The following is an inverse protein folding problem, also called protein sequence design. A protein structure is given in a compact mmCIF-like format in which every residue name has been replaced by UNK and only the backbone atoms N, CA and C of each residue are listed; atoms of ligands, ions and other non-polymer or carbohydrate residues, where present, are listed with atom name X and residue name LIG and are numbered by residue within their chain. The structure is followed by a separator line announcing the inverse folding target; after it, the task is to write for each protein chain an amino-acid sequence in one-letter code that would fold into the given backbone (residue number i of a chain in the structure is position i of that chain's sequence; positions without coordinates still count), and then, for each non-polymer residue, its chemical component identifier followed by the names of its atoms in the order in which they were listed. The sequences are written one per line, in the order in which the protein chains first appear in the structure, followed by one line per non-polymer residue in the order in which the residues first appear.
data_IF_712264798606
#
_entry.id   IF_712264798606
#
_cell.length_a   1.000
_cell.length_b   1.000
_cell.length_c   1.000
_cell.angle_alpha   90.00
_cell.angle_beta   90.00
_cell.angle_gamma   90.00
#
_symmetry.space_group_name_H-M   'P 1'
#
loop_
_entity.id
_entity.type
_entity.pdbx_description
1 polymer ?
#
# COMPACT_ATOMS: atom_id res chain seq x y z
N UNK A 1 -19.74 -16.56 17.69
CA UNK A 1 -20.11 -17.59 16.42
C UNK A 1 -18.62 -17.79 15.48
N UNK A 2 -18.66 -18.88 14.86
CA UNK A 2 -17.49 -19.07 14.19
C UNK A 2 -17.60 -18.49 12.81
N UNK A 3 -16.81 -17.89 12.66
CA UNK A 3 -16.33 -16.83 11.47
C UNK A 3 -16.50 -17.77 10.32
N UNK A 4 -17.22 -17.31 9.11
CA UNK A 4 -18.04 -18.11 7.95
C UNK A 4 -16.13 -17.62 6.93
N UNK A 5 -15.89 -18.26 6.43
CA UNK A 5 -15.05 -18.27 5.09
C UNK A 5 -15.65 -19.08 4.00
N UNK A 6 -15.72 -18.26 3.34
CA UNK A 6 -15.16 -16.77 2.67
C UNK A 6 -15.56 -16.16 3.58
N UNK A 7 -15.36 -14.73 3.82
CA UNK A 7 -16.52 -13.72 3.86
C UNK A 7 -17.39 -13.33 3.42
N UNK A 8 -18.92 -12.99 4.35
CA UNK A 8 -19.80 -12.64 3.35
C UNK A 8 -19.96 -11.18 3.69
N UNK A 9 -20.57 -10.40 2.71
CA UNK A 9 -21.08 -8.88 2.73
C UNK A 9 -21.27 -8.37 4.05
N UNK A 10 -21.02 -7.39 5.27
CA UNK A 10 -21.54 -7.44 6.06
C UNK A 10 -21.92 -5.67 6.17
N UNK A 11 -23.00 -5.28 6.76
CA UNK A 11 -23.31 -3.73 6.94
C UNK A 11 -22.74 -2.83 7.90
N UNK A 12 -21.28 -1.93 8.02
CA UNK A 12 -21.22 -1.47 8.71
C UNK A 12 -21.68 -0.14 9.51
N UNK A 13 -21.29 0.03 10.43
CA UNK A 13 -21.82 1.19 11.31
C UNK A 13 -21.27 2.56 10.47
N UNK A 14 -21.99 3.72 10.98
CA UNK A 14 -21.48 5.19 10.36
C UNK A 14 -20.34 5.58 11.25
N UNK A 15 -20.14 5.06 12.26
CA UNK A 15 -18.68 5.39 12.80
C UNK A 15 -17.34 5.12 12.54
N UNK A 16 -18.00 3.58 11.83
CA UNK A 16 -16.79 2.68 11.57
C UNK A 16 -16.68 3.26 9.82
N UNK A 17 -17.65 3.35 9.04
CA UNK A 17 -17.55 4.37 7.74
C UNK A 17 -16.86 5.32 8.05
N UNK A 18 -17.19 6.50 8.52
CA UNK A 18 -16.40 7.60 8.69
C UNK A 18 -14.83 7.05 9.54
N UNK A 19 -14.89 6.46 9.93
CA UNK A 19 -13.22 6.08 10.81
C UNK A 19 -12.51 5.81 9.66
N UNK A 20 -12.88 5.09 9.00
CA UNK A 20 -12.59 4.08 7.90
C UNK A 20 -12.13 5.37 6.14
N UNK A 21 -13.05 6.41 6.06
CA UNK A 21 -12.85 7.14 5.58
C UNK A 21 -11.85 8.61 5.92
N UNK A 22 -12.04 8.81 7.26
CA UNK A 22 -10.66 9.56 7.42
C UNK A 22 -9.53 8.88 7.68
N UNK A 23 -9.31 7.57 7.84
CA UNK A 23 -8.20 6.67 7.49
C UNK A 23 -7.66 7.06 6.08
N UNK A 24 -8.65 6.43 5.18
CA UNK A 24 -8.09 7.12 3.62
C UNK A 24 -7.84 8.23 3.48
N UNK A 25 -8.43 9.06 3.68
CA UNK A 25 -8.04 10.56 3.24
C UNK A 25 -6.72 10.83 4.17
N UNK A 26 -6.34 10.83 5.15
CA UNK A 26 -4.70 10.88 6.15
C UNK A 26 -3.96 10.38 5.04
N UNK A 27 -4.26 8.78 4.52
CA UNK A 27 -2.93 8.15 3.70
C UNK A 27 -2.58 8.75 2.60
N UNK A 28 -3.80 9.53 2.09
CA UNK A 28 -3.69 9.66 0.65
C UNK A 28 -3.27 11.26 0.99
N UNK A 29 -3.50 11.87 1.69
CA UNK A 29 -2.69 13.25 1.87
C UNK A 29 -1.09 13.73 2.62
N UNK A 30 -1.02 12.21 3.28
CA UNK A 30 0.54 11.52 3.39
C UNK A 30 1.24 11.55 2.17
N UNK A 31 0.90 10.94 1.26
CA UNK A 31 1.32 10.04 -0.17
C UNK A 31 1.86 11.30 -0.49
N UNK A 32 0.75 12.11 -1.17
CA UNK A 32 0.46 13.65 -1.64
C UNK A 32 1.54 14.28 -0.98
N UNK A 33 1.91 14.56 0.05
CA UNK A 33 2.75 15.52 0.15
C UNK A 33 4.02 14.69 -0.15
N UNK A 34 4.24 13.48 0.27
CA UNK A 34 5.68 12.92 0.17
C UNK A 34 5.88 12.70 -1.24
N UNK A 35 5.06 12.80 -2.42
CA UNK A 35 4.95 12.85 -3.95
C UNK A 35 5.27 14.38 -4.10
N UNK A 36 5.03 15.51 -3.38
CA UNK A 36 4.89 17.23 -3.66
C UNK A 36 6.69 17.31 -2.86
N UNK A 37 6.87 17.02 -1.90
CA UNK A 37 8.65 16.85 -1.45
C UNK A 37 9.89 16.11 -2.15
N UNK A 38 8.95 14.74 -3.11
CA UNK A 38 9.95 14.48 -3.49
C UNK A 38 9.79 14.93 -5.64
N UNK A 39 9.28 16.17 -5.79
CA UNK A 39 9.26 17.11 -6.81
C UNK A 39 10.10 18.37 -6.52
N UNK A 40 9.56 18.64 -5.50
CA UNK A 40 10.12 19.65 -4.92
C UNK A 40 11.95 19.80 -4.66
N UNK A 41 12.32 18.19 -4.37
CA UNK A 41 14.07 17.98 -4.25
C UNK A 41 14.19 18.17 -5.88
N UNK A 42 13.93 18.12 -6.94
CA UNK A 42 14.15 17.84 -8.26
C UNK A 42 14.04 16.55 -8.68
N UNK A 43 12.96 15.62 -7.92
CA UNK A 43 12.89 14.40 -8.01
C UNK A 43 14.60 13.08 -8.00
N UNK A 44 15.13 13.80 -6.73
CA UNK A 44 16.50 13.28 -6.82
C UNK A 44 16.15 12.10 -5.51
N UNK A 45 16.75 11.28 -5.53
CA UNK A 45 16.65 9.90 -4.84
C UNK A 45 17.82 9.72 -4.13
N UNK A 46 17.69 9.62 -2.48
CA UNK A 46 19.07 9.87 -2.16
C UNK A 46 19.81 8.55 -1.61
N UNK A 47 21.06 7.90 -2.43
CA UNK A 47 20.83 6.75 -2.25
C UNK A 47 21.83 6.14 -0.81
N UNK A 48 21.63 7.26 0.10
CA UNK A 48 21.95 7.07 1.38
C UNK A 48 20.65 6.42 2.32
N UNK A 49 19.18 6.90 1.57
CA UNK A 49 18.54 6.23 2.36
C UNK A 49 17.38 5.24 1.49
N UNK A 50 17.93 5.20 -0.21
CA UNK A 50 17.09 4.36 -0.64
C UNK A 50 17.97 3.61 -1.46
N UNK A 51 17.60 2.44 -1.72
CA UNK A 51 18.26 1.41 -2.35
C UNK A 51 17.39 0.86 -3.73
N UNK A 52 17.88 1.04 -5.15
CA UNK A 52 17.15 0.65 -6.20
C UNK A 52 17.26 -0.60 -6.16
N UNK A 53 15.79 -1.41 -6.65
CA UNK A 53 15.16 -2.96 -6.56
C UNK A 53 15.34 -3.14 -7.69
N UNK A 54 14.33 -2.68 -8.68
CA UNK A 54 13.88 -3.20 -9.95
C UNK A 54 13.72 -1.51 -11.00
N UNK A 55 13.46 -1.66 -11.84
CA UNK A 55 13.13 -1.15 -13.05
C UNK A 55 12.65 -1.92 -14.26
N UNK A 56 11.52 -1.51 -14.43
CA UNK A 56 10.61 -1.98 -15.60
C UNK A 56 9.34 -1.12 -15.91
N UNK A 57 9.11 -0.95 -17.36
CA UNK A 57 8.07 -0.34 -18.00
C UNK A 57 8.32 1.32 -17.97
N UNK A 58 9.76 2.26 -17.62
CA UNK A 58 9.29 3.19 -17.23
C UNK A 58 9.16 3.57 -15.57
N UNK A 59 9.06 2.55 -15.03
CA UNK A 59 9.16 2.56 -13.59
C UNK A 59 10.60 2.11 -12.92
N UNK A 60 10.76 2.71 -11.66
CA UNK A 60 11.33 2.55 -10.78
C UNK A 60 11.45 1.78 -9.75
N UNK A 61 11.62 1.17 -8.79
CA UNK A 61 11.28 1.68 -7.34
C UNK A 61 12.38 1.06 -6.49
N UNK A 62 12.09 1.44 -5.48
CA UNK A 62 13.41 1.52 -4.66
C UNK A 62 12.83 0.95 -2.93
N UNK A 63 13.52 0.41 -2.29
CA UNK A 63 13.53 0.10 -0.69
C UNK A 63 13.86 1.11 0.16
N UNK A 64 13.67 1.52 1.42
CA UNK A 64 14.30 1.82 2.38
C UNK A 64 15.51 0.98 2.83
N UNK A 65 16.92 1.27 3.07
CA UNK A 65 17.72 0.35 3.74
C UNK A 65 17.79 0.35 5.19
N UNK A 66 17.74 -0.59 5.82
CA UNK A 66 17.59 -0.91 6.71
C UNK A 66 18.79 -0.03 7.21
N UNK A 67 18.15 0.72 8.42
CA UNK A 67 18.78 1.52 9.59
C UNK A 67 19.97 0.50 10.28
N UNK A 68 21.21 0.46 9.76
CA UNK A 68 21.70 -0.42 10.73
C UNK A 68 22.00 0.25 12.08
N UNK A 69 21.07 -0.37 13.01
CA UNK A 69 21.62 0.24 14.24
C UNK A 69 22.87 -0.77 14.74
N UNK A 70 23.66 0.22 14.88
CA UNK A 70 25.20 0.12 14.60
C UNK A 70 25.84 -1.37 14.35
N UNK A 71 25.68 -1.95 13.43
CA UNK A 71 26.23 -3.45 13.60
C UNK A 71 27.98 -3.13 14.62
N UNK A 72 27.97 -3.50 15.17
CA UNK A 72 29.16 -3.42 16.03
C UNK A 72 30.53 -3.32 15.00
N UNK A 73 31.18 -2.39 14.50
CA UNK A 73 31.88 -1.98 13.63
C UNK A 73 33.23 -2.38 13.85
N UNK A 74 33.04 -3.45 13.94
CA UNK A 74 34.69 -4.51 13.85
C UNK A 74 35.50 -3.56 12.76
N UNK A 75 35.76 -2.28 13.87
CA UNK A 75 37.31 -1.58 12.85
C UNK A 75 38.21 -2.52 12.96
N UNK A 76 38.54 -2.89 11.88
CA UNK A 76 39.28 -3.93 11.28
C UNK A 76 41.04 -3.40 11.27
N UNK A 77 41.62 -3.22 12.00
CA UNK A 77 42.96 -2.74 12.71
C UNK A 77 43.65 -3.37 11.81
N UNK A 78 44.80 -2.97 10.80
CA UNK A 78 46.25 -3.74 10.88
C UNK A 78 46.94 -4.15 11.60
N UNK A 79 47.27 -5.83 11.95
CA UNK A 79 47.65 -6.40 12.68
C UNK A 79 49.36 -5.90 12.58
N UNK A 80 50.24 -4.90 13.64
CA UNK A 80 51.41 -5.43 13.88
C UNK A 80 51.67 -5.95 14.85
N UNK A 81 52.44 -7.37 14.76
CA UNK A 81 53.45 -7.88 15.89
C UNK A 81 53.12 -8.17 17.23
N UNK A 82 53.00 -9.51 17.17
CA UNK A 82 52.81 -10.87 18.58
C UNK A 82 53.83 -10.47 19.47
N UNK A 83 53.23 -10.20 20.64
CA UNK A 83 54.36 -10.90 21.55
C UNK A 83 52.88 -11.84 22.72
N UNK A 84 53.11 -12.83 23.28
CA UNK A 84 52.60 -13.78 23.89
C UNK A 84 52.48 -13.52 25.39
N UNK A 85 51.82 -13.48 26.89
CA UNK A 85 51.22 -14.98 27.14
C UNK A 85 50.29 -14.79 28.10
N UNK A 86 48.96 -15.54 27.86
CA UNK A 86 48.95 -16.86 29.07
C UNK A 86 47.80 -17.44 28.28
N UNK A 87 47.75 -18.60 29.11
CA UNK A 87 47.00 -20.39 28.74
C UNK A 87 45.07 -20.10 29.50
N UNK A 88 44.35 -20.52 28.29
CA UNK A 88 42.56 -20.66 28.52
C UNK A 88 42.74 -21.44 30.66
N UNK A 89 41.53 -21.33 30.60
CA UNK A 89 40.54 -22.14 30.83
C UNK A 89 39.58 -22.35 29.86
N UNK A 90 39.09 -23.22 29.29
CA UNK A 90 37.42 -23.72 28.39
C UNK A 90 36.59 -23.61 29.30
N UNK A 91 35.63 -23.27 27.80
CA UNK A 91 34.50 -23.95 28.01
C UNK A 91 33.73 -24.71 28.20
N UNK A 92 32.40 -24.99 28.67
CA UNK A 92 31.07 -25.76 27.83
C UNK A 92 29.88 -25.20 27.90
N UNK A 93 29.68 -24.81 26.25
CA UNK A 93 28.34 -24.95 26.00
C UNK A 93 27.43 -26.22 25.93
N UNK A 94 26.43 -25.98 26.60
CA UNK A 94 24.84 -26.57 26.21
C UNK A 94 23.84 -25.68 27.08
N UNK A 95 23.16 -25.51 26.19
CA UNK A 95 21.91 -24.52 26.79
C UNK A 95 20.63 -25.51 27.54
N UNK A 96 20.22 -25.17 28.21
CA UNK A 96 18.22 -24.99 27.70
C UNK A 96 17.86 -23.32 28.55
N UNK A 97 17.31 -23.60 27.27
CA UNK A 97 15.49 -22.93 27.84
C UNK A 97 15.38 -21.76 28.94
N UNK A 98 15.47 -20.44 28.59
CA UNK A 98 13.79 -19.52 28.96
C UNK A 98 13.45 -19.43 30.46
N UNK A 99 13.47 -18.50 31.21
CA UNK A 99 12.18 -17.70 31.90
C UNK A 99 11.92 -16.23 31.85
N UNK A 100 10.98 -16.24 31.05
CA UNK A 100 10.86 -14.46 31.01
C UNK A 100 9.57 -14.02 32.30
N UNK A 101 10.24 -13.82 33.50
CA UNK A 101 9.93 -13.28 34.58
C UNK A 101 10.68 -12.39 35.22
N UNK A 102 11.48 -11.59 34.30
CA UNK A 102 12.39 -10.46 34.60
C UNK A 102 11.83 -9.33 33.87
N UNK A 103 11.22 -9.15 32.96
CA UNK A 103 10.58 -8.24 32.54
C UNK A 103 9.23 -7.49 33.40
N UNK A 104 8.53 -8.15 33.86
CA UNK A 104 7.51 -7.82 34.67
C UNK A 104 7.92 -7.04 35.86
N UNK A 105 9.22 -6.67 36.27
CA UNK A 105 9.71 -6.49 37.55
C UNK A 105 10.38 -5.17 37.93
N UNK A 106 10.27 -4.76 36.52
CA UNK A 106 10.95 -3.18 36.09
C UNK A 106 9.81 -1.84 35.65
N UNK A 107 9.00 -2.21 35.79
CA UNK A 107 7.66 -1.05 35.39
C UNK A 107 6.74 -0.69 36.94
N UNK A 108 6.98 -1.18 38.19
CA UNK A 108 5.85 -1.72 38.96
C UNK A 108 6.57 -0.46 40.64
N UNK A 109 7.81 0.39 39.81
CA UNK A 109 8.79 0.35 40.87
C UNK A 109 8.97 1.89 40.70
N UNK A 110 8.34 3.32 39.94
CA UNK A 110 8.62 4.55 40.13
C UNK A 110 7.35 5.22 39.89
N UNK A 111 6.50 6.23 41.10
CA UNK A 111 5.99 6.85 41.10
C UNK A 111 6.47 8.47 41.14
N UNK A 112 5.93 9.29 40.67
CA UNK A 112 6.18 10.62 40.99
C UNK A 112 7.27 11.75 40.27
N UNK A 113 6.73 12.18 38.77
CA UNK A 113 7.46 13.80 39.26
C UNK A 113 6.56 14.84 38.97
N UNK A 114 6.01 15.73 40.04
CA UNK A 114 5.66 16.59 40.18
C UNK A 114 6.81 18.05 39.10
N UNK A 115 6.31 18.67 38.52
CA UNK A 115 6.77 20.37 38.01
C UNK A 115 5.59 21.02 38.16
N UNK A 116 5.89 22.44 38.67
CA UNK A 116 5.20 23.42 38.97
C UNK A 116 3.94 24.14 38.35
N UNK A 117 3.11 24.73 38.99
CA UNK A 117 2.36 25.82 38.07
C UNK A 117 3.26 27.07 38.55
N UNK A 118 3.39 28.21 37.50
CA UNK A 118 3.84 28.87 37.57
C UNK A 118 2.84 30.04 36.89
N UNK A 119 2.21 30.88 37.07
CA UNK A 119 1.15 31.68 36.40
C UNK A 119 2.12 33.05 35.31
N UNK A 120 2.33 33.01 34.24
CA UNK A 120 2.06 34.23 33.49
C UNK A 120 1.24 34.22 32.52
N UNK A 121 0.33 35.02 32.05
CA UNK A 121 -0.68 35.38 30.60
C UNK A 121 0.64 36.17 29.69
N UNK A 122 0.65 35.36 28.40
CA UNK A 122 1.19 35.92 27.35
C UNK A 122 1.63 35.62 26.25
N UNK A 123 1.21 35.36 25.19
CA UNK A 123 1.33 35.17 23.63
C UNK A 123 1.10 33.78 23.07
N UNK A 124 -0.28 33.31 23.17
CA UNK A 124 -0.59 31.80 22.17
C UNK A 124 -0.10 31.96 20.88
N UNK A 125 1.33 32.26 20.67
CA UNK A 125 1.60 32.02 18.85
C UNK A 125 2.82 30.91 19.05
N UNK A 126 2.74 30.01 19.39
CA UNK A 126 3.79 28.95 18.42
C UNK A 126 3.39 27.13 18.75
N UNK A 127 2.26 27.06 19.43
CA UNK A 127 1.74 25.82 19.85
C UNK A 127 1.10 25.17 18.17
N UNK A 128 1.77 24.84 17.15
CA UNK A 128 1.45 24.24 16.32
C UNK A 128 2.23 22.96 16.53
N UNK A 129 1.77 22.05 17.19
CA UNK A 129 2.02 21.32 18.53
C UNK A 129 2.24 20.23 18.19
N UNK A 130 3.61 19.00 17.96
CA UNK A 130 3.69 18.19 17.79
C UNK A 130 2.68 16.72 17.64
N UNK A 131 1.80 16.95 18.40
CA UNK A 131 0.66 15.87 17.49
C UNK A 131 0.07 16.16 16.16
N UNK A 132 0.58 17.10 15.49
CA UNK A 132 0.07 17.33 14.21
C UNK A 132 0.89 16.49 13.01
N UNK A 133 2.13 16.89 13.19
CA UNK A 133 3.75 15.64 12.98
C UNK A 133 3.27 14.62 12.85
N UNK A 134 2.69 13.78 14.63
CA UNK A 134 2.82 12.81 14.43
C UNK A 134 1.51 12.28 13.51
N UNK A 135 0.18 12.96 13.54
CA UNK A 135 -0.51 12.28 12.70
C UNK A 135 -0.67 12.32 11.37
N UNK A 136 0.46 12.80 10.96
CA UNK A 136 1.08 13.14 9.79
C UNK A 136 1.64 11.59 8.78
N UNK A 137 1.62 10.85 9.79
CA UNK A 137 2.97 9.16 9.33
C UNK A 137 2.43 8.21 9.51
N UNK A 138 0.73 8.23 9.10
CA UNK A 138 0.07 7.46 9.29
C UNK A 138 0.71 5.67 8.56
N UNK A 139 1.09 5.93 7.97
CA UNK A 139 1.95 4.52 6.66
C UNK A 139 3.12 4.68 7.84
N UNK A 140 3.94 5.34 8.26
CA UNK A 140 5.08 4.71 9.37
C UNK A 140 4.72 4.29 9.63
N UNK A 141 3.61 4.71 10.77
CA UNK A 141 3.01 4.06 12.17
C UNK A 141 2.46 2.76 12.01
N UNK A 142 1.94 2.28 11.06
CA UNK A 142 0.87 1.45 10.49
C UNK A 142 1.96 0.14 10.32
N UNK A 143 3.37 0.33 9.52
CA UNK A 143 4.14 -0.05 8.92
C UNK A 143 5.25 -1.05 9.57
N UNK A 144 4.99 -2.65 9.94
CA UNK A 144 5.90 -3.44 10.59
C UNK A 144 7.37 -2.81 10.71
N UNK A 145 8.38 -2.86 11.73
CA UNK A 145 9.66 -2.48 12.36
C UNK A 145 10.92 -2.86 10.93
N UNK A 146 10.27 -4.20 10.69
CA UNK A 146 11.41 -5.20 10.19
C UNK A 146 10.83 -5.28 8.48
N UNK A 147 9.76 -4.57 8.15
CA UNK A 147 9.42 -4.30 6.58
C UNK A 147 10.15 -2.97 5.77
N UNK A 148 10.79 -3.22 4.90
CA UNK A 148 11.14 -2.10 4.26
C UNK A 148 9.84 -1.13 3.48
N UNK A 149 10.31 0.05 3.62
CA UNK A 149 9.08 1.01 2.78
C UNK A 149 9.87 0.59 1.46
N UNK A 150 8.62 0.96 0.84
CA UNK A 150 9.20 1.03 -0.99
C UNK A 150 8.21 2.20 -1.49
N UNK A 151 8.94 2.80 -2.26
CA UNK A 151 8.42 4.06 -3.57
C UNK A 151 8.35 3.25 -4.49
N UNK A 152 7.75 3.98 -5.63
CA UNK A 152 7.80 3.48 -7.32
C UNK A 152 7.79 4.64 -7.61
N UNK A 153 8.35 5.36 -9.08
CA UNK A 153 7.93 6.34 -9.85
C UNK A 153 8.84 6.33 -10.85
N UNK A 154 7.99 7.05 -11.59
CA UNK A 154 7.90 6.49 -13.45
C UNK A 154 6.86 7.63 -14.21
N UNK A 155 7.08 7.77 -15.60
CA UNK A 155 6.67 9.27 -16.36
C UNK A 155 5.91 8.20 -16.92
N UNK A 156 4.76 8.09 -17.51
CA UNK A 156 4.28 6.90 -18.74
C UNK A 156 2.84 8.13 -19.37
N UNK A 157 2.85 7.66 -20.81
CA UNK A 157 1.98 8.07 -21.54
C UNK A 157 0.29 8.03 -21.09
N UNK A 158 -0.53 8.62 -21.00
CA UNK A 158 -1.70 9.20 -20.77
C UNK A 158 -2.28 10.32 -19.89
N UNK A 159 -3.65 10.50 -19.54
CA UNK A 159 -4.27 11.41 -18.94
C UNK A 159 -4.30 11.19 -17.46
N UNK A 160 -4.28 12.07 -16.34
CA UNK A 160 -4.89 11.97 -14.71
C UNK A 160 -6.61 10.59 -14.89
N UNK A 161 -7.56 11.33 -15.78
CA UNK A 161 -8.04 10.18 -16.04
C UNK A 161 -8.12 8.92 -16.51
N UNK A 162 -7.26 8.76 -17.26
CA UNK A 162 -6.99 7.32 -17.48
C UNK A 162 -6.65 6.06 -16.35
N UNK A 163 -5.48 7.20 -15.45
CA UNK A 163 -5.21 6.63 -14.32
C UNK A 163 -6.54 6.37 -13.53
N UNK A 164 -7.27 7.22 -13.06
CA UNK A 164 -8.83 7.41 -12.71
C UNK A 164 -9.73 6.10 -13.21
N UNK A 165 -9.98 6.34 -14.29
CA UNK A 165 -10.69 5.66 -14.90
C UNK A 165 -10.05 3.89 -14.68
N UNK A 166 -8.37 3.57 -15.39
CA UNK A 166 -8.00 1.71 -15.02
C UNK A 166 -8.02 1.75 -13.46
N UNK A 167 -7.44 2.82 -12.56
CA UNK A 167 -7.56 1.94 -11.08
C UNK A 167 -9.18 1.89 -10.90
N UNK A 168 -9.90 2.00 -11.06
CA UNK A 168 -11.30 1.82 -10.24
C UNK A 168 -11.55 0.29 -10.72
N UNK A 169 -12.11 0.17 -9.25
CA UNK A 169 -12.74 -1.21 -9.14
C UNK A 169 -13.63 -1.04 -8.10
N UNK A 170 -14.77 -0.70 -8.48
CA UNK A 170 -16.19 -0.71 -7.81
C UNK A 170 -17.00 -1.73 -7.48
N UNK A 171 -16.93 -2.55 -8.58
CA UNK A 171 -17.06 -3.89 -8.74
C UNK A 171 -16.05 -5.22 -8.16
N UNK A 172 -16.59 -6.29 -7.91
CA UNK A 172 -15.81 -7.50 -7.84
C UNK A 172 -14.80 -7.77 -9.47
N UNK A 173 -16.26 -7.41 -10.30
CA UNK A 173 -15.37 -7.62 -11.56
C UNK A 173 -14.17 -7.06 -11.86
N UNK A 174 -14.60 -6.40 -11.96
CA UNK A 174 -13.77 -5.23 -12.13
C UNK A 174 -12.22 -4.88 -11.23
N UNK A 175 -12.77 -5.34 -9.89
CA UNK A 175 -11.51 -5.73 -9.16
C UNK A 175 -10.66 -7.04 -9.60
N UNK A 176 -11.10 -7.84 -9.88
CA UNK A 176 -10.51 -9.49 -10.78
C UNK A 176 -9.88 -8.87 -11.79
N UNK A 177 -10.54 -8.59 -12.77
CA UNK A 177 -9.79 -8.23 -13.81
C UNK A 177 -8.59 -7.27 -13.78
N UNK A 178 -8.65 -6.64 -12.28
CA UNK A 178 -7.46 -5.38 -11.72
C UNK A 178 -6.55 -6.27 -11.55
N UNK A 179 -6.61 -7.79 -10.81
CA UNK A 179 -5.57 -8.08 -10.29
C UNK A 179 -5.17 -9.45 -11.28
N UNK A 180 -5.94 -9.94 -12.35
CA UNK A 180 -5.55 -10.68 -13.38
C UNK A 180 -4.11 -10.46 -13.92
N UNK A 181 -3.96 -8.75 -13.99
CA UNK A 181 -2.40 -8.38 -14.70
C UNK A 181 -1.35 -8.83 -13.99
N UNK A 182 -1.61 -9.57 -12.67
CA UNK A 182 -0.55 -9.73 -11.73
C UNK A 182 -0.32 -11.47 -12.08
N UNK A 183 0.81 -11.96 -13.21
CA UNK A 183 1.28 -13.21 -13.10
C UNK A 183 1.49 -14.61 -12.42
N UNK A 184 1.89 -13.61 -11.28
CA UNK A 184 2.96 -13.97 -10.24
C UNK A 184 1.97 -14.66 -9.10
N UNK A 185 0.47 -14.41 -9.20
CA UNK A 185 -0.35 -14.64 -8.18
C UNK A 185 -1.77 -14.90 -8.84
N UNK A 186 -2.71 -16.03 -8.46
CA UNK A 186 -3.71 -16.59 -8.96
C UNK A 186 -4.57 -15.79 -7.80
N UNK A 187 -5.73 -14.82 -8.68
CA UNK A 187 -6.75 -14.71 -7.55
C UNK A 187 -7.82 -16.13 -7.33
N UNK A 188 -8.12 -16.43 -5.94
CA UNK A 188 -9.03 -17.18 -5.87
C UNK A 188 -10.61 -17.26 -5.78
N UNK A 189 -10.63 -15.69 -4.96
CA UNK A 189 -11.63 -15.52 -4.38
C UNK A 189 -11.60 -13.33 -4.31
N UNK A 190 -12.59 -12.69 -4.44
CA UNK A 190 -12.48 -11.35 -4.04
C UNK A 190 -13.71 -10.94 -3.91
N UNK A 191 -13.97 -10.13 -2.93
CA UNK A 191 -15.21 -10.04 -2.22
C UNK A 191 -15.37 -7.94 -2.07
N UNK A 192 -16.16 -7.67 -2.35
CA UNK A 192 -16.52 -6.25 -1.11
C UNK A 192 -17.47 -6.38 -0.39
N UNK A 193 -16.66 -6.65 0.89
CA UNK A 193 -17.59 -6.50 2.01
C UNK A 193 -18.73 -5.51 2.42
N UNK A 194 -17.92 -4.24 2.10
CA UNK A 194 -18.83 -3.37 2.46
C UNK A 194 -18.64 -2.17 1.94
N UNK A 195 -19.48 -1.13 0.84
CA UNK A 195 -19.76 -0.14 0.40
C UNK A 195 -19.62 1.00 1.23
N UNK A 196 -18.59 2.20 1.23
CA UNK A 196 -18.67 3.27 1.73
C UNK A 196 -19.47 4.44 1.00
N UNK A 197 -18.54 4.77 -0.62
CA UNK A 197 -18.82 5.33 -1.23
C UNK A 197 -18.63 4.56 -2.42
N UNK A 198 -19.57 5.15 -3.86
CA UNK A 198 -19.26 5.08 -4.87
C UNK A 198 -19.39 6.16 -6.17
N UNK A 199 -19.22 5.27 -7.20
CA UNK A 199 -19.57 6.29 -8.28
C UNK A 199 -20.60 7.05 -8.92
N UNK A 200 -20.69 8.38 -8.46
CA UNK A 200 -21.39 9.26 -8.81
C UNK A 200 -21.80 9.85 -10.44
N UNK A 201 -22.83 10.36 -10.63
CA UNK A 201 -22.67 11.30 -11.73
C UNK A 201 -21.52 12.48 -11.75
N UNK A 202 -21.79 13.29 -10.51
CA UNK A 202 -20.36 14.44 -10.63
C UNK A 202 -19.09 13.80 -10.72
N UNK A 203 -18.88 12.66 -9.83
CA UNK A 203 -17.95 12.21 -9.19
C UNK A 203 -17.52 10.39 -10.19
N UNK A 204 -17.66 9.85 -10.82
CA UNK A 204 -17.43 8.92 -11.44
C UNK A 204 -16.52 7.64 -11.37
N UNK A 205 -15.27 8.62 -10.55
CA UNK A 205 -13.94 7.59 -10.41
C UNK A 205 -13.89 7.48 -8.56
N UNK A 206 -14.52 8.45 -8.37
CA UNK A 206 -14.89 7.51 -6.60
C UNK A 206 -15.37 6.24 -6.09
N UNK A 207 -14.50 5.85 -5.33
CA UNK A 207 -15.04 4.67 -4.41
C UNK A 207 -13.97 4.62 -3.19
N UNK A 208 -14.77 4.44 -2.13
CA UNK A 208 -14.60 3.54 -0.82
C UNK A 208 -15.37 2.65 -0.15
N UNK A 209 -14.52 1.61 -0.05
CA UNK A 209 -15.30 -0.20 0.61
C UNK A 209 -14.35 -0.56 1.27
N UNK A 210 -14.42 -1.81 1.96
CA UNK A 210 -14.47 -2.79 2.27
C UNK A 210 -13.84 -3.92 1.09
N UNK A 211 -12.47 -4.73 1.22
CA UNK A 211 -12.25 -5.59 -0.16
C UNK A 211 -11.40 -6.75 0.93
N UNK A 212 -11.93 -8.07 0.77
CA UNK A 212 -11.07 -9.19 1.16
C UNK A 212 -10.54 -10.03 0.06
N UNK A 213 -9.87 -10.80 -0.56
CA UNK A 213 -9.18 -11.08 -1.71
C UNK A 213 -8.24 -12.57 -0.78
N UNK A 214 -8.71 -13.35 -1.51
CA UNK A 214 -7.54 -15.04 -1.37
C UNK A 214 -7.11 -15.21 -2.79
N UNK A 215 -5.53 -15.43 -2.49
CA UNK A 215 -5.02 -15.93 -3.68
C UNK A 215 -3.92 -17.04 -3.25
N UNK A 216 -3.28 -17.45 -4.50
CA UNK A 216 -2.83 -18.75 -4.18
C UNK A 216 -1.49 -18.44 -5.24
N UNK A 217 -0.36 -19.30 -5.25
CA UNK A 217 0.74 -19.47 -5.50
C UNK A 217 0.36 -20.21 -7.25
N UNK A 218 0.53 -19.91 -8.32
CA UNK A 218 0.41 -20.72 -9.42
C UNK A 218 1.84 -21.77 -9.18
N UNK A 219 1.38 -22.86 -9.93
CA UNK A 219 2.26 -24.18 -10.06
C UNK A 219 3.28 -24.78 -8.92
N UNK A 220 4.53 -25.36 -9.12
CA UNK A 220 4.99 -26.32 -8.26
C UNK A 220 5.37 -25.65 -7.26
N UNK A 221 5.35 -24.20 -6.90
CA UNK A 221 5.79 -23.41 -5.31
C UNK A 221 4.67 -23.25 -5.16
N UNK A 222 3.09 -23.30 -5.53
CA UNK A 222 1.90 -23.22 -4.70
C UNK A 222 1.85 -24.70 -3.72
N UNK A 223 2.65 -26.08 -4.00
CA UNK A 223 2.66 -26.56 -2.91
C UNK A 223 3.27 -26.71 -1.40
N UNK A 224 4.30 -25.42 -1.99
CA UNK A 224 4.89 -25.11 -0.29
C UNK A 224 4.95 -23.93 0.16
N UNK A 225 4.05 -23.01 -0.96
CA UNK A 225 3.08 -21.66 -0.35
C UNK A 225 1.95 -22.22 -0.08
N UNK A 226 1.44 -21.60 1.10
CA UNK A 226 0.11 -21.62 2.02
C UNK A 226 -0.40 -20.51 0.97
N UNK A 227 -1.83 -20.55 0.94
CA UNK A 227 -3.23 -19.37 0.69
C UNK A 227 -2.91 -18.60 1.25
N UNK A 228 -3.40 -17.17 0.31
CA UNK A 228 -3.13 -16.04 1.65
C UNK A 228 -3.94 -15.22 1.07
N UNK A 229 -4.45 -14.41 1.90
CA UNK A 229 -4.93 -13.27 1.78
C UNK A 229 -4.96 -12.34 2.69
N UNK A 230 -5.76 -10.60 1.47
CA UNK A 230 -6.12 -9.51 2.53
C UNK A 230 -6.96 -9.11 2.90
N UNK A 231 -7.24 -8.16 4.06
CA UNK A 231 -8.41 -7.65 4.24
C UNK A 231 -8.27 -5.85 4.09
N UNK A 232 -8.52 -5.04 3.09
CA UNK A 232 -8.06 -3.82 3.14
C UNK A 232 -9.36 -2.92 3.16
N UNK A 233 -8.91 -1.21 3.40
CA UNK A 233 -9.52 -0.43 2.72
C UNK A 233 -9.38 -0.22 1.68
N UNK A 234 -9.88 -0.08 0.20
CA UNK A 234 -9.80 0.58 -1.56
C UNK A 234 -10.26 1.82 -1.25
N UNK A 235 -9.85 3.07 -1.46
CA UNK A 235 -10.32 4.32 -1.69
C UNK A 235 -9.45 4.46 -3.27
N UNK A 236 -10.60 4.89 -4.14
CA UNK A 236 -10.29 5.76 -5.47
C UNK A 236 -11.01 7.11 -5.57
N UNK A 237 -10.38 7.81 -6.59
CA UNK A 237 -10.67 9.14 -7.21
C UNK A 237 -9.66 10.17 -7.49
N UNK A 238 -10.46 11.32 -7.70
CA UNK A 238 -9.53 12.43 -8.66
C UNK A 238 -10.14 13.52 -7.62
N UNK A 239 -8.91 14.46 -7.11
CA UNK A 239 -8.87 15.42 -6.46
C UNK A 239 -8.12 16.58 -6.67
N UNK A 240 -8.08 17.89 -6.31
CA UNK A 240 -7.36 18.86 -6.50
C UNK A 240 -6.55 18.86 -5.60
N UNK A 241 -4.92 19.50 -5.80
CA UNK A 241 -4.25 20.01 -4.75
C UNK A 241 -4.21 21.64 -4.45
N UNK A 242 -3.56 21.78 -3.24
CA UNK A 242 -3.28 23.47 -3.24
C UNK A 242 -3.42 24.37 -4.48
N UNK A 243 -2.57 24.01 -5.39
CA UNK A 243 -2.37 24.57 -6.39
C UNK A 243 -3.95 25.02 -7.55
N UNK A 244 -4.64 23.89 -7.16
CA UNK A 244 -5.50 23.47 -8.37
C UNK A 244 -5.23 22.32 -9.04
N UNK A 245 -4.33 22.08 -9.45
CA UNK A 245 -4.37 21.05 -9.92
C UNK A 245 -4.46 19.65 -9.97
N UNK A 246 -5.39 19.26 -10.88
CA UNK A 246 -6.26 17.53 -11.02
C UNK A 246 -5.10 16.48 -11.10
N UNK A 247 -5.54 15.72 -9.79
CA UNK A 247 -4.76 14.54 -9.37
C UNK A 247 -5.32 13.55 -9.76
N UNK A 248 -5.11 12.01 -9.85
CA UNK A 248 -6.23 11.01 -9.37
C UNK A 248 -5.07 10.10 -8.37
N UNK A 249 -6.18 9.68 -7.36
CA UNK A 249 -4.98 8.34 -6.73
C UNK A 249 -6.05 6.95 -6.17
N UNK A 250 -5.35 5.86 -5.92
CA UNK A 250 -5.37 4.62 -5.57
C UNK A 250 -4.85 4.22 -4.43
N UNK A 251 -5.34 4.51 -3.49
CA UNK A 251 -4.93 3.87 -2.02
C UNK A 251 -5.82 2.14 -1.61
N UNK A 252 -4.72 1.61 -1.12
CA UNK A 252 -5.00 -0.11 -0.94
C UNK A 252 -4.49 0.41 0.54
N UNK A 253 -5.39 -0.20 1.81
CA UNK A 253 -4.70 -0.13 3.09
C UNK A 253 -4.82 -1.14 4.08
N UNK A 254 -4.57 -2.05 4.48
CA UNK A 254 -4.39 -3.75 5.57
C UNK A 254 -5.05 -2.96 6.32
N UNK A 255 -6.77 -3.20 7.14
CA UNK A 255 -7.02 -3.03 8.01
C UNK A 255 -7.65 -4.35 8.76
N UNK A 256 -8.16 -4.18 10.27
CA UNK A 256 -7.99 -5.22 11.24
C UNK A 256 -9.59 -5.39 11.40
N UNK A 257 -10.65 -6.20 11.35
CA UNK A 257 -11.70 -6.52 11.56
C UNK A 257 -12.36 -7.55 12.53
N UNK A 258 -13.01 -7.50 13.45
CA UNK A 258 -13.12 -9.05 14.29
C UNK A 258 -14.43 -9.74 13.41
N UNK A 259 -15.34 -9.08 12.22
CA UNK A 259 -15.62 -10.19 11.71
C UNK A 259 -15.09 -10.50 10.27
N UNK A 260 -14.06 -10.56 10.20
CA UNK A 260 -12.78 -11.06 9.01
C UNK A 260 -11.49 -11.20 10.37
N UNK A 261 -11.66 -12.41 10.38
CA UNK A 261 -10.26 -13.11 10.93
C UNK A 261 -9.65 -13.36 10.00
N UNK A 262 -8.50 -13.60 10.35
CA UNK A 262 -7.06 -14.61 9.58
C UNK A 262 -6.83 -15.89 8.96
N UNK A 263 -7.89 -16.10 9.46
CA UNK A 263 -8.65 -17.59 8.82
C UNK A 263 -7.77 -18.33 8.52
N UNK A 264 -6.52 -18.38 9.76
CA UNK A 264 -5.35 -19.21 9.93
C UNK A 264 -6.16 -20.30 10.24
N UNK A 265 -7.32 -21.18 11.37
CA UNK A 265 -7.96 -22.56 10.89
C UNK A 265 -8.02 -23.25 9.75
N UNK A 266 -7.86 -21.88 8.21
CA UNK A 266 -8.54 -22.62 7.65
C UNK A 266 -7.10 -22.83 6.57
N UNK A 267 -5.76 -22.54 6.75
CA UNK A 267 -4.83 -22.50 6.34
C UNK A 267 -3.89 -21.10 5.68
N UNK A 268 -5.02 -20.36 6.13
CA UNK A 268 -4.57 -18.80 4.87
C UNK A 268 -3.45 -18.31 6.07
N UNK A 269 -2.70 -17.35 5.19
CA UNK A 269 -2.24 -16.17 5.75
C UNK A 269 -1.99 -15.03 5.54
N UNK A 270 -2.72 -14.06 5.76
CA UNK A 270 -3.02 -12.47 6.31
C UNK A 270 -1.90 -12.15 5.62
N UNK A 271 -2.16 -11.32 4.55
CA UNK A 271 -0.69 -10.25 4.35
C UNK A 271 -1.49 -8.82 4.80
N UNK A 272 -0.58 -7.80 5.12
CA UNK A 272 -0.62 -7.02 5.77
C UNK A 272 0.30 -6.07 4.32
N UNK A 273 -0.45 -5.11 4.20
CA UNK A 273 0.32 -3.63 3.20
C UNK A 273 -0.89 -2.49 3.35
N UNK A 274 0.18 -1.49 2.65
CA UNK A 274 -0.46 -0.42 2.40
C UNK A 274 0.59 0.23 0.88
N UNK A 275 -0.63 0.38 0.06
CA UNK A 275 0.17 1.18 -1.21
C UNK A 275 -1.15 2.21 -1.59
N UNK A 276 -0.35 3.34 -1.50
CA UNK A 276 -1.14 4.66 -2.08
C UNK A 276 -0.54 4.76 -3.98
N UNK A 277 -1.18 5.01 -4.71
CA UNK A 277 -0.39 5.58 -6.11
C UNK A 277 -1.32 7.18 -6.41
N UNK A 278 -0.28 7.45 -6.42
CA UNK A 278 -0.44 9.34 -7.21
C UNK A 278 -0.46 9.55 -8.27
N UNK A 279 -1.18 10.13 -9.11
CA UNK A 279 -0.74 9.73 -10.67
C UNK A 279 -1.45 11.53 -11.29
N UNK A 280 -0.13 12.42 -11.55
CA UNK A 280 -0.26 13.76 -11.72
C UNK A 280 -0.27 13.82 -13.29
N UNK A 281 -0.54 15.12 -13.80
CA UNK A 281 -0.11 15.13 -15.00
C UNK A 281 1.78 15.50 -15.22
N UNK A 282 2.33 15.36 -16.09
CA UNK A 282 3.37 15.52 -16.40
C UNK A 282 4.01 16.70 -17.76
N UNK A 283 5.30 17.71 -17.03
CA UNK A 283 5.78 18.50 -17.84
C UNK A 283 5.41 18.08 -19.33
N UNK A 284 5.86 16.75 -19.45
CA UNK A 284 5.41 16.58 -21.02
C UNK A 284 3.47 16.39 -21.47
N UNK A 285 3.50 17.05 -22.32
CA UNK A 285 1.77 16.70 -22.75
C UNK A 285 1.32 15.38 -23.44
N UNK A 286 0.60 14.80 -22.92
CA UNK A 286 0.07 13.43 -22.62
C UNK A 286 0.73 12.56 -21.97
N UNK A 287 1.04 12.62 -21.25
CA UNK A 287 2.08 12.21 -20.07
C UNK A 287 1.32 12.11 -18.79
N UNK A 288 1.52 11.29 -17.67
CA UNK A 288 1.40 11.42 -16.50
C UNK A 288 2.48 10.86 -15.78
N UNK A 289 2.65 11.41 -14.66
CA UNK A 289 3.45 11.05 -13.38
C UNK A 289 3.05 10.32 -12.70
N UNK A 290 3.53 8.88 -12.18
CA UNK A 290 2.85 8.31 -11.39
C UNK A 290 3.97 7.63 -10.38
N UNK A 291 3.07 8.32 -9.12
CA UNK A 291 4.22 7.99 -7.95
C UNK A 291 3.73 7.38 -6.67
N UNK A 292 3.98 6.16 -6.67
CA UNK A 292 3.11 5.11 -5.74
C UNK A 292 4.66 4.75 -4.55
N UNK A 293 3.58 4.51 -3.60
CA UNK A 293 4.37 4.41 -1.86
C UNK A 293 3.70 3.57 -0.94
N UNK A 294 4.26 2.66 -0.04
CA UNK A 294 3.82 1.66 0.59
C UNK A 294 5.28 0.57 1.07
N UNK A 295 4.37 -0.08 1.76
CA UNK A 295 5.05 -1.52 2.32
C UNK A 295 3.98 -2.58 2.16
N UNK A 296 4.58 -3.85 2.29
CA UNK A 296 4.00 -5.07 1.87
C UNK A 296 4.95 -6.20 3.05
N UNK A 297 3.70 -7.15 3.72
CA UNK A 297 4.74 -8.17 4.91
C UNK A 297 3.53 -9.41 4.41
N UNK A 298 3.89 -10.10 3.41
CA UNK A 298 3.17 -11.52 3.17
C UNK A 298 2.76 -12.65 4.10
N UNK A 299 3.31 -12.32 5.30
CA UNK A 299 3.15 -13.45 6.51
C UNK A 299 4.07 -14.27 6.08
N UNK A 300 4.04 -15.66 7.64
CA UNK A 300 4.66 -16.74 7.22
C UNK A 300 6.17 -16.60 6.76
N UNK A 301 6.68 -18.00 6.30
CA UNK A 301 8.35 -17.97 5.91
C UNK A 301 8.93 -17.57 4.38
N UNK A 302 8.01 -16.44 4.52
CA UNK A 302 8.80 -15.55 2.44
C UNK A 302 9.80 -14.78 3.47
N UNK A 303 10.51 -15.23 2.43
CA UNK A 303 12.08 -14.04 2.87
C UNK A 303 11.81 -12.26 2.11
N UNK A 304 12.21 -11.71 3.22
CA UNK A 304 12.00 -10.08 3.20
C UNK A 304 12.24 -9.73 1.76
N UNK A 305 13.45 -10.30 1.22
CA UNK A 305 13.78 -9.92 -0.30
C UNK A 305 12.90 -10.05 -1.73
N UNK A 306 12.19 -11.28 -1.29
CA UNK A 306 11.39 -12.02 -2.16
C UNK A 306 9.88 -11.15 -1.67
N UNK A 307 9.47 -10.52 -0.80
CA UNK A 307 8.16 -9.85 -0.15
C UNK A 307 8.46 -8.54 -1.04
N UNK A 308 9.67 -7.98 -1.19
CA UNK A 308 9.89 -6.77 -1.69
C UNK A 308 9.70 -7.19 -3.03
N UNK A 309 10.12 -7.90 -3.97
CA UNK A 309 10.39 -8.09 -5.34
C UNK A 309 8.97 -8.42 -5.62
N UNK A 310 7.81 -8.70 -4.72
CA UNK A 310 6.46 -9.00 -5.57
C UNK A 310 5.78 -8.01 -5.24
N UNK A 311 6.32 -6.73 -4.10
CA UNK A 311 5.69 -6.10 -3.61
C UNK A 311 5.71 -4.29 -4.44
N UNK A 312 7.46 -4.61 -5.15
CA UNK A 312 7.75 -4.08 -6.34
C UNK A 312 7.23 -4.14 -7.49
N UNK A 313 7.03 -5.40 -8.28
CA UNK A 313 5.93 -6.35 -9.01
C UNK A 313 4.59 -5.61 -9.53
N UNK A 314 3.99 -5.42 -8.10
CA UNK A 314 2.13 -4.99 -7.76
C UNK A 314 2.08 -3.59 -8.20
N UNK A 315 3.39 -3.00 -7.65
CA UNK A 315 3.25 -1.42 -7.47
C UNK A 315 3.13 -0.75 -9.05
N UNK A 316 4.22 -1.58 -9.86
CA UNK A 316 5.22 -1.50 -11.46
C UNK A 316 3.80 -2.06 -12.26
N UNK A 317 2.61 -2.06 -11.92
CA UNK A 317 1.68 -2.53 -12.97
C UNK A 317 0.54 -1.14 -13.00
N UNK A 318 0.97 -0.03 -12.63
CA UNK A 318 0.39 1.38 -12.67
C UNK A 318 0.97 1.34 -13.83
N UNK A 319 1.18 1.50 -14.73
CA UNK A 319 1.44 1.59 -16.14
C UNK A 319 0.41 0.87 -17.38
N UNK A 320 0.64 -0.29 -16.84
CA UNK A 320 -0.59 -1.58 -17.56
C UNK A 320 -2.04 -1.29 -17.57
N UNK A 321 -1.69 -0.66 -16.11
CA UNK A 321 -3.16 -0.39 -15.91
C UNK A 321 -3.93 0.90 -16.29
N UNK A 322 -2.99 2.01 -16.83
CA UNK A 322 -3.47 3.02 -17.53
C UNK A 322 -3.53 2.99 -18.88
N UNK A 323 -2.29 2.14 -19.56
CA UNK A 323 -3.03 1.73 -21.08
C UNK A 323 -4.17 1.06 -20.98
N UNK A 324 -4.43 -0.10 -20.28
CA UNK A 324 -6.03 -0.90 -19.97
C UNK A 324 -7.04 0.29 -20.02
N UNK A 325 -7.18 1.58 -19.62
CA UNK A 325 -8.31 2.06 -19.25
C UNK A 325 -8.31 2.99 -21.05
N UNK A 326 -7.02 3.03 -21.69
CA UNK A 326 -7.03 3.29 -22.53
C UNK A 326 -7.77 2.46 -24.13
N UNK A 327 -7.58 1.07 -23.38
CA UNK A 327 -8.07 0.10 -24.74
C UNK A 327 -9.58 -0.12 -24.06
N UNK A 328 -9.95 -0.11 -22.70
CA UNK A 328 -11.57 -0.41 -22.57
C UNK A 328 -12.08 0.86 -23.53
N UNK A 329 -11.98 2.27 -22.88
CA UNK A 329 -12.58 3.44 -23.63
C UNK A 329 -12.76 3.05 -25.04
N UNK A 330 -11.57 2.26 -26.22
CA UNK A 330 -11.84 2.30 -27.43
C UNK A 330 -12.45 1.24 -27.74
N UNK A 331 -13.15 0.03 -26.76
CA UNK A 331 -13.58 -1.00 -27.06
C UNK A 331 -15.48 -0.53 -26.66
N UNK A 332 -15.22 0.60 -25.68
CA UNK A 332 -16.94 1.13 -25.21
C UNK A 332 -16.99 1.58 -26.96
N UNK A 333 -16.50 2.80 -27.56
CA UNK A 333 -16.13 3.52 -28.69
C UNK A 333 -16.75 2.43 -29.72
N UNK A 334 -16.01 1.49 -30.27
CA UNK A 334 -16.45 0.73 -31.11
C UNK A 334 -18.11 0.03 -30.96
N UNK A 335 -18.11 -0.57 -29.31
CA UNK A 335 -19.49 -0.94 -29.29
C UNK A 335 -20.68 -0.14 -29.09
N UNK A 336 -20.76 0.85 -29.31
CA UNK A 336 -21.65 1.94 -28.94
C UNK A 336 -21.81 2.36 -30.47
N UNK A 337 -20.65 2.12 -31.33
CA UNK A 337 -20.87 2.59 -32.98
C UNK A 337 -21.55 1.47 -33.52
N UNK A 338 -21.21 0.21 -33.24
CA UNK A 338 -21.86 -0.78 -33.55
C UNK A 338 -23.20 -0.94 -33.17
N UNK A 339 -23.33 -0.86 -32.07
CA UNK A 339 -25.20 -0.39 -31.65
C UNK A 339 -25.94 0.58 -32.46
N UNK A 340 -25.39 1.50 -32.95
CA UNK A 340 -25.45 3.19 -33.75
C UNK A 340 -26.00 2.23 -34.62
N UNK A 341 -25.36 2.05 -35.35
CA UNK A 341 -25.13 1.22 -36.76
C UNK A 341 -26.22 0.16 -36.95
N UNK A 342 -26.19 -0.90 -36.02
CA UNK A 342 -27.24 -1.53 -36.18
C UNK A 342 -28.72 -1.20 -35.68
N UNK A 343 -28.90 -0.13 -35.28
CA UNK A 343 -29.95 0.83 -35.05
C UNK A 343 -30.74 1.73 -36.69
N UNK A 344 -29.62 2.22 -37.24
CA UNK A 344 -30.09 2.57 -38.20
C UNK A 344 -29.96 1.82 -39.34
N UNK A 345 -29.58 0.34 -39.63
CA UNK A 345 -29.90 -0.45 -40.85
C UNK A 345 -31.54 -1.09 -40.25
N UNK A 346 -32.03 -1.22 -39.42
CA UNK A 346 -33.52 -1.88 -38.76
C UNK A 346 -34.67 -1.04 -39.68
N UNK A 347 -34.01 0.11 -40.16
CA UNK A 347 -35.13 1.45 -40.51
C UNK A 347 -35.82 1.58 -42.10
N UNK A 348 -34.49 0.84 -42.68
CA UNK A 348 -35.00 1.36 -43.60
C UNK A 348 -35.60 -0.07 -44.87
N UNK A 349 -36.78 -1.32 -44.13
CA UNK A 349 -37.20 -2.00 -44.78
C UNK A 349 -38.69 -2.17 -44.62
N UNK A 350 -39.58 -0.98 -44.70
CA UNK A 350 -41.30 -0.51 -44.51
C UNK A 350 -41.81 0.15 -45.04
N UNK A 351 -40.59 0.29 -46.65
CA UNK A 351 -41.92 0.82 -47.52
C UNK A 351 -41.54 0.05 -49.05
N UNK A 352 -42.52 -0.81 -48.87
CA UNK A 352 -43.34 -1.52 -50.28
C UNK A 352 -44.28 -2.51 -49.55
N UNK A 353 -45.46 -2.12 -49.66
CA UNK A 353 -46.48 -2.96 -50.10
C UNK A 353 -48.31 -2.10 -49.36
#
# INVERSE_FOLDING_TARGET
MDPTYPPKPFPLSAVDANALELLADKLVAEALRTHDDFVAQGRIVDPRRWKMVKEKNNMTAYRTRTRESSRFRRERVPSDETEAVIASPQLPSFYPAIDKKLEHALSETYPSVTFLEDDSEGEVQDEFSYADVLEQNVLEKTRPERVPMVFCTGVVPGTVEDGAFGFLADTEARSRERNASNRDVVVDDMRILARIHGPTHDDPFRFLGVKWCSHSTPGAAGRFIRPRDYLVIESTGMALDSDGERFSYALNHSIVLDEVPDYQKYGNVRITFSACHIMRPHETSGAIEIFSRGFMDTGGNIVERLCTYIFCDGLMTAPQTVEESYARKLLWLYRTRRRADTFTGSGLSLESL
#
